data_IF_937092125447
#
_entry.id   IF_937092125447
#
_cell.length_a   1.000
_cell.length_b   1.000
_cell.length_c   1.000
_cell.angle_alpha   90.00
_cell.angle_beta   90.00
_cell.angle_gamma   90.00
#
_symmetry.space_group_name_H-M   'P 1'
#
loop_
_entity.id
_entity.type
_entity.pdbx_description
1 polymer ?
#
# COMPACT_ATOMS: atom_id res chain seq x y z
N UNK A 1 37.85 11.55 22.57
CA UNK A 1 38.19 10.21 21.77
C UNK A 1 38.19 8.98 23.26
N UNK A 2 36.92 8.27 23.04
CA UNK A 2 37.59 6.81 23.94
C UNK A 2 36.22 5.98 23.09
N UNK A 3 37.30 4.95 22.88
CA UNK A 3 36.54 3.53 21.67
C UNK A 3 36.55 3.13 22.92
N UNK A 4 34.85 1.82 22.54
CA UNK A 4 35.01 0.74 23.50
C UNK A 4 34.48 -0.07 22.26
N UNK A 5 35.31 -1.30 21.96
CA UNK A 5 35.39 -1.89 21.15
C UNK A 5 34.90 -2.88 22.22
N UNK A 6 33.92 -4.00 21.74
CA UNK A 6 33.59 -5.19 22.79
C UNK A 6 33.31 -6.35 21.49
N UNK A 7 33.67 -7.15 22.47
CA UNK A 7 34.31 -8.74 21.26
C UNK A 7 32.99 -9.35 21.40
N UNK A 8 33.11 -10.56 19.99
CA UNK A 8 32.51 -11.19 19.48
C UNK A 8 32.05 -12.32 20.36
N UNK A 9 30.78 -13.23 20.08
CA UNK A 9 30.61 -14.40 20.51
C UNK A 9 29.64 -15.23 19.01
N UNK A 10 30.29 -16.26 18.84
CA UNK A 10 30.29 -17.08 17.81
C UNK A 10 29.02 -18.30 18.27
N UNK A 11 28.17 -19.14 17.80
CA UNK A 11 27.55 -20.14 17.32
C UNK A 11 25.87 -20.38 16.87
N UNK A 12 24.71 -20.35 16.46
CA UNK A 12 25.81 -22.06 15.01
C UNK A 12 24.17 -21.92 14.49
N UNK A 13 24.92 -22.38 13.45
CA UNK A 13 24.36 -23.23 12.26
C UNK A 13 23.39 -24.12 12.82
N UNK A 14 22.09 -23.97 11.90
CA UNK A 14 21.40 -25.37 11.40
C UNK A 14 20.84 -24.66 10.27
N UNK A 15 20.90 -25.41 9.14
CA UNK A 15 20.34 -25.52 8.21
C UNK A 15 19.56 -26.78 8.04
N UNK A 16 18.40 -26.31 8.11
CA UNK A 16 17.25 -27.33 7.24
C UNK A 16 17.07 -27.33 5.87
N UNK A 17 17.20 -28.33 5.10
CA UNK A 17 17.16 -28.22 3.46
C UNK A 17 16.22 -29.37 3.80
N UNK A 18 15.33 -28.91 3.45
CA UNK A 18 13.63 -29.64 2.94
C UNK A 18 13.48 -29.60 1.20
N UNK A 19 13.60 -30.53 1.14
CA UNK A 19 13.20 -31.15 -0.37
C UNK A 19 11.97 -30.83 -0.47
N UNK A 20 11.56 -30.05 -1.62
CA UNK A 20 10.03 -30.37 -2.13
C UNK A 20 9.59 -31.99 -2.52
N UNK A 21 8.77 -32.76 -2.45
CA UNK A 21 7.94 -33.31 -3.48
C UNK A 21 6.99 -33.31 -4.17
N UNK A 22 7.10 -33.58 -5.31
CA UNK A 22 6.99 -32.85 -6.75
C UNK A 22 5.36 -34.10 -6.68
N UNK A 23 4.00 -33.58 -6.55
CA UNK A 23 3.28 -33.99 -6.63
C UNK A 23 2.92 -33.79 -8.37
N UNK A 24 2.41 -34.20 -8.67
CA UNK A 24 2.06 -34.75 -10.39
C UNK A 24 0.59 -34.43 -10.39
N UNK A 25 0.51 -32.80 -10.76
CA UNK A 25 -0.73 -32.07 -11.37
C UNK A 25 -1.34 -33.00 -12.04
N UNK A 26 -3.49 -34.05 -11.86
CA UNK A 26 -3.46 -34.32 -13.00
C UNK A 26 -3.71 -33.78 -14.41
N UNK A 27 -4.08 -33.72 -15.39
CA UNK A 27 -4.77 -33.16 -16.90
C UNK A 27 -6.28 -32.56 -16.79
N UNK A 28 -6.32 -31.72 -16.92
CA UNK A 28 -7.39 -30.85 -16.27
C UNK A 28 -8.39 -30.75 -17.71
N UNK A 29 -9.28 -31.14 -18.38
CA UNK A 29 -10.14 -31.39 -19.66
C UNK A 29 -10.41 -30.16 -20.15
N UNK A 30 -10.63 -30.03 -20.73
CA UNK A 30 -10.74 -28.74 -21.96
C UNK A 30 -12.23 -28.20 -21.53
N UNK A 31 -12.67 -27.07 -20.92
CA UNK A 31 -13.93 -26.40 -21.14
C UNK A 31 -13.96 -25.09 -22.03
N UNK A 32 -13.73 -25.49 -23.47
CA UNK A 32 -14.55 -24.52 -24.52
C UNK A 32 -15.39 -23.49 -24.04
N UNK A 33 -15.52 -22.53 -24.14
CA UNK A 33 -16.55 -21.59 -23.53
C UNK A 33 -16.02 -20.30 -23.95
N UNK A 34 -16.56 -19.92 -25.28
CA UNK A 34 -16.65 -18.73 -25.61
C UNK A 34 -16.86 -17.35 -25.34
N UNK A 35 -15.31 -17.20 -24.87
CA UNK A 35 -15.99 -15.94 -23.64
C UNK A 35 -14.86 -14.71 -24.19
N UNK A 36 -15.45 -13.79 -24.48
CA UNK A 36 -14.68 -12.33 -24.65
C UNK A 36 -13.06 -12.46 -24.04
N UNK A 37 -11.95 -12.52 -25.23
CA UNK A 37 -10.69 -11.49 -24.71
C UNK A 37 -10.53 -10.16 -23.99
N UNK A 38 -10.79 -10.57 -23.03
CA UNK A 38 -10.09 -9.60 -21.83
C UNK A 38 -8.02 -9.73 -22.47
N UNK A 39 -7.65 -8.74 -23.13
CA UNK A 39 -6.25 -8.32 -22.86
C UNK A 39 -5.81 -8.60 -21.42
N UNK A 40 -5.22 -9.60 -20.88
CA UNK A 40 -4.42 -9.66 -19.67
C UNK A 40 -3.13 -9.76 -19.93
N UNK A 41 -2.30 -8.54 -20.71
CA UNK A 41 -1.63 -8.66 -20.52
C UNK A 41 -0.81 -7.82 -19.33
N UNK A 42 0.07 -8.51 -18.92
CA UNK A 42 0.59 -8.65 -17.40
C UNK A 42 1.82 -7.28 -17.25
N UNK A 43 0.98 -6.25 -16.55
CA UNK A 43 1.95 -5.04 -15.95
C UNK A 43 1.62 -4.37 -14.55
N UNK A 44 1.54 -5.45 -13.93
CA UNK A 44 1.12 -4.81 -12.62
C UNK A 44 2.34 -4.30 -11.90
N UNK A 45 3.21 -3.77 -12.56
CA UNK A 45 4.41 -3.27 -11.67
C UNK A 45 4.57 -1.92 -11.79
N UNK A 46 3.54 -0.90 -12.63
CA UNK A 46 4.19 0.71 -12.79
C UNK A 46 2.64 1.23 -12.69
N UNK A 47 1.76 0.94 -12.73
CA UNK A 47 -0.14 1.56 -12.71
C UNK A 47 -0.11 2.50 -11.57
N UNK A 48 0.42 1.72 -10.16
CA UNK A 48 0.42 3.11 -8.44
C UNK A 48 0.91 3.94 -9.18
N UNK A 49 2.20 4.91 -9.55
CA UNK A 49 2.25 5.93 -9.84
C UNK A 49 1.85 6.58 -11.00
N UNK A 50 1.22 6.29 -12.43
CA UNK A 50 0.24 6.81 -12.65
C UNK A 50 -0.99 7.13 -12.46
N UNK A 51 -1.76 6.48 -11.99
CA UNK A 51 -2.85 6.83 -10.77
C UNK A 51 -2.63 7.68 -10.19
N UNK A 52 -1.67 8.32 -9.68
CA UNK A 52 -1.57 8.95 -8.23
C UNK A 52 -1.36 10.44 -8.71
N UNK A 53 -0.47 10.48 -10.03
CA UNK A 53 -0.11 11.69 -10.90
C UNK A 53 -1.51 12.12 -11.71
N UNK A 54 -2.02 11.68 -12.11
CA UNK A 54 -3.59 11.67 -12.59
C UNK A 54 -4.74 12.75 -11.39
N UNK A 55 -3.70 11.82 -10.61
CA UNK A 55 -5.23 12.32 -9.26
C UNK A 55 -4.37 13.83 -8.55
N UNK A 56 -3.50 13.89 -8.65
CA UNK A 56 -2.77 15.15 -8.50
C UNK A 56 -2.74 16.17 -9.55
N UNK A 57 -2.77 16.45 -10.95
CA UNK A 57 -3.24 17.20 -11.83
C UNK A 57 -4.68 17.67 -12.30
N UNK A 58 -5.62 16.70 -11.68
CA UNK A 58 -6.88 16.86 -11.55
C UNK A 58 -7.22 17.27 -11.04
N UNK A 59 -6.83 17.41 -8.93
CA UNK A 59 -6.60 18.11 -7.72
C UNK A 59 -6.40 19.28 -8.30
N UNK A 60 -5.06 19.66 -8.63
CA UNK A 60 -3.86 20.97 -9.01
C UNK A 60 -5.23 21.56 -10.30
N UNK A 61 -5.39 21.61 -11.41
CA UNK A 61 -6.41 21.42 -12.52
C UNK A 61 -8.02 22.07 -11.81
N UNK A 62 -8.19 21.08 -10.29
CA UNK A 62 -9.74 22.20 -10.33
C UNK A 62 -9.95 23.04 -8.84
N UNK A 63 -8.75 23.47 -8.60
CA UNK A 63 -8.29 24.37 -7.36
C UNK A 63 -7.63 25.24 -8.17
N UNK A 64 -6.93 25.54 -9.22
CA UNK A 64 -6.35 26.25 -9.64
C UNK A 64 -4.97 26.28 -9.29
N UNK A 65 -4.47 26.14 -8.85
CA UNK A 65 -2.72 25.74 -8.28
C UNK A 65 -1.95 27.04 -9.39
N UNK A 66 -1.24 27.77 -7.70
CA UNK A 66 -0.13 27.79 -8.88
C UNK A 66 0.47 27.36 -8.96
N UNK A 67 2.04 27.71 -10.01
CA UNK A 67 3.00 26.81 -10.22
C UNK A 67 4.17 26.89 -8.59
N UNK A 68 4.12 27.56 -7.74
CA UNK A 68 4.51 27.47 -6.37
C UNK A 68 4.06 26.48 -5.56
N UNK A 69 2.83 26.50 -5.72
CA UNK A 69 1.80 25.60 -4.89
C UNK A 69 1.72 23.90 -5.58
N UNK A 70 1.49 23.90 -6.82
CA UNK A 70 2.07 22.39 -6.82
C UNK A 70 3.68 21.83 -6.85
N UNK A 71 4.58 22.86 -6.89
CA UNK A 71 5.71 22.39 -6.79
C UNK A 71 5.65 21.68 -5.21
N UNK A 72 5.33 22.60 -4.28
CA UNK A 72 5.26 22.71 -2.66
C UNK A 72 4.02 21.25 -2.01
N UNK A 73 3.10 20.61 -3.08
CA UNK A 73 2.14 20.04 -2.90
C UNK A 73 3.31 18.66 -2.72
N UNK A 74 3.70 18.72 -4.75
CA UNK A 74 4.23 17.43 -5.04
C UNK A 74 5.48 17.50 -4.18
N UNK A 75 6.66 18.00 -3.82
CA UNK A 75 7.39 17.82 -2.92
C UNK A 75 6.65 16.86 -1.33
N UNK A 76 5.78 17.99 -0.50
CA UNK A 76 4.92 16.91 0.17
C UNK A 76 4.44 15.81 0.10
N UNK A 77 3.94 15.19 -1.03
CA UNK A 77 3.24 13.93 -1.90
C UNK A 77 4.62 12.97 -1.73
N UNK A 78 5.48 13.22 -2.14
CA UNK A 78 7.12 12.64 -2.44
C UNK A 78 7.19 12.04 -1.24
N UNK A 79 7.80 13.07 -0.23
CA UNK A 79 7.46 12.70 1.35
C UNK A 79 6.88 11.87 2.07
N UNK A 80 5.82 11.98 1.56
CA UNK A 80 4.77 11.01 2.74
C UNK A 80 4.63 9.69 1.64
N UNK A 81 5.34 9.81 0.13
CA UNK A 81 5.47 8.33 0.22
C UNK A 81 6.49 7.39 0.20
N UNK A 82 7.47 8.19 0.12
CA UNK A 82 8.62 7.93 0.97
C UNK A 82 8.84 7.34 2.64
N UNK A 83 8.16 8.21 3.28
CA UNK A 83 7.89 7.79 5.03
C UNK A 83 6.87 6.80 5.06
N UNK A 84 6.03 6.31 4.21
CA UNK A 84 5.22 5.42 4.36
C UNK A 84 5.73 4.18 3.65
N UNK A 85 6.37 3.90 2.87
CA UNK A 85 6.92 2.79 1.99
C UNK A 85 7.04 1.89 2.75
N UNK A 86 7.88 1.88 3.92
CA UNK A 86 7.44 0.72 4.86
C UNK A 86 6.29 0.03 5.30
N UNK A 87 5.04 1.26 5.45
CA UNK A 87 4.04 0.47 5.76
C UNK A 87 3.27 0.15 4.86
N UNK A 88 3.87 0.59 3.56
CA UNK A 88 2.78 -0.02 2.24
C UNK A 88 3.30 -1.60 2.05
N UNK A 89 4.92 -1.70 1.83
CA UNK A 89 4.94 -2.98 2.05
C UNK A 89 4.51 -3.76 2.94
N UNK A 90 4.80 -3.69 4.22
CA UNK A 90 4.02 -4.74 5.31
C UNK A 90 2.76 -4.81 5.34
N UNK A 91 1.89 -3.54 4.69
CA UNK A 91 0.42 -4.08 4.50
C UNK A 91 0.12 -4.89 3.26
N UNK A 92 1.29 -4.89 2.23
CA UNK A 92 1.11 -5.73 1.19
C UNK A 92 1.52 -7.15 1.78
N UNK A 93 2.66 -7.52 2.24
CA UNK A 93 2.76 -9.04 2.91
C UNK A 93 1.44 -9.39 3.97
N UNK A 94 1.22 -8.76 4.63
CA UNK A 94 0.35 -8.81 6.10
C UNK A 94 -1.41 -9.18 4.90
N UNK A 95 -1.38 -8.68 3.66
CA UNK A 95 -2.59 -9.33 2.96
C UNK A 95 -2.17 -10.71 2.14
N UNK A 96 -1.08 -10.72 1.93
CA UNK A 96 -0.59 -11.88 1.07
C UNK A 96 -0.16 -13.37 1.73
N UNK A 97 0.26 -12.77 3.39
CA UNK A 97 -0.25 -14.11 4.55
C UNK A 97 -1.61 -14.33 4.66
N UNK A 98 -2.52 -13.41 4.91
CA UNK A 98 -3.66 -13.47 5.14
C UNK A 98 -4.38 -14.52 3.80
N UNK A 99 -4.20 -14.41 2.55
CA UNK A 99 -4.93 -14.98 1.33
C UNK A 99 -4.00 -16.50 1.68
N UNK A 100 -2.46 -16.56 2.20
CA UNK A 100 -2.00 -17.43 1.48
C UNK A 100 -2.14 -18.78 3.16
N UNK A 101 -2.69 -18.21 4.34
CA UNK A 101 -3.64 -19.16 5.03
C UNK A 101 -3.95 -20.32 4.60
N UNK A 102 -3.83 -21.57 5.12
CA UNK A 102 -5.09 -22.72 4.88
C UNK A 102 -5.92 -22.64 6.37
N UNK A 103 -6.81 -22.78 5.28
CA UNK A 103 -8.31 -22.79 6.62
C UNK A 103 -8.49 -24.27 7.43
N UNK A 104 -8.07 -24.94 6.69
CA UNK A 104 -7.30 -26.58 7.40
C UNK A 104 -6.67 -26.97 8.47
N UNK A 105 -5.67 -25.68 8.83
CA UNK A 105 -5.00 -25.87 9.75
C UNK A 105 -4.83 -25.24 10.77
N UNK A 106 -4.87 -26.55 11.67
CA UNK A 106 -5.08 -26.94 13.32
C UNK A 106 -4.80 -25.10 14.06
N UNK A 107 -3.80 -23.80 13.56
CA UNK A 107 -3.57 -23.01 13.94
C UNK A 107 -4.07 -21.85 12.98
N UNK A 108 -5.00 -22.21 12.34
CA UNK A 108 -5.46 -21.18 11.30
C UNK A 108 -6.49 -19.99 11.96
N UNK A 109 -7.28 -20.23 12.83
CA UNK A 109 -7.62 -18.82 13.99
C UNK A 109 -6.91 -17.84 14.31
N UNK A 110 -5.97 -18.56 14.80
CA UNK A 110 -4.88 -17.75 15.88
C UNK A 110 -3.98 -17.12 14.74
N UNK A 111 -3.71 -17.56 13.58
CA UNK A 111 -2.84 -16.52 12.91
C UNK A 111 -3.91 -15.41 11.94
N UNK A 112 -4.90 -16.05 11.92
CA UNK A 112 -5.91 -14.64 11.38
C UNK A 112 -6.10 -13.70 12.63
N UNK A 113 -6.10 -14.11 13.54
CA UNK A 113 -5.82 -13.16 14.90
C UNK A 113 -5.20 -12.23 14.84
N UNK A 114 -3.77 -12.75 14.76
CA UNK A 114 -2.28 -12.05 14.67
C UNK A 114 -2.49 -11.10 13.57
N UNK A 115 -2.68 -11.72 12.61
CA UNK A 115 -2.84 -10.92 11.08
C UNK A 115 -3.61 -9.73 11.07
N UNK A 116 -4.25 -10.12 11.76
CA UNK A 116 -5.77 -8.84 11.82
C UNK A 116 -5.37 -7.74 12.75
N UNK A 117 -4.36 -8.32 13.93
CA UNK A 117 -3.78 -7.20 14.78
C UNK A 117 -3.21 -6.39 14.05
N UNK A 118 -2.25 -7.18 13.31
CA UNK A 118 -0.72 -6.91 12.77
C UNK A 118 -1.15 -5.76 11.35
N UNK A 119 -2.46 -5.76 10.94
CA UNK A 119 -2.92 -5.28 9.90
C UNK A 119 -3.88 -4.13 10.09
N UNK A 120 -4.55 -4.27 11.32
CA UNK A 120 -5.12 -2.92 11.99
C UNK A 120 -4.43 -1.53 12.46
N UNK A 121 -3.01 -2.27 12.91
CA UNK A 121 -2.28 -1.06 13.62
C UNK A 121 -1.55 -0.24 12.54
N UNK A 122 -1.26 -1.51 11.25
CA UNK A 122 -0.44 -0.75 10.21
C UNK A 122 -1.40 0.17 9.56
N UNK A 123 -2.67 -0.49 9.45
CA UNK A 123 -3.71 0.79 8.49
C UNK A 123 -4.08 2.02 9.60
N UNK A 124 -3.86 1.97 11.12
CA UNK A 124 -3.74 3.31 11.52
C UNK A 124 -2.78 4.08 11.59
N UNK A 125 -1.35 3.58 11.30
CA UNK A 125 0.01 4.74 11.58
C UNK A 125 -0.60 4.96 9.77
N UNK A 126 -0.80 4.30 8.80
CA UNK A 126 -1.13 4.68 7.13
C UNK A 126 -2.47 5.60 7.30
N UNK A 127 -3.28 6.15 8.41
CA UNK A 127 -4.36 6.78 8.23
C UNK A 127 -3.40 8.18 9.00
N UNK A 128 -3.15 7.93 10.20
CA UNK A 128 -2.88 9.10 10.53
C UNK A 128 -1.42 9.85 9.52
N UNK A 129 -0.28 9.49 8.93
CA UNK A 129 0.53 10.01 7.86
C UNK A 129 -0.69 10.65 7.26
N UNK A 130 -1.31 9.89 6.17
CA UNK A 130 -2.41 10.66 5.44
C UNK A 130 -3.19 11.62 5.81
N UNK A 131 -3.73 11.73 7.08
CA UNK A 131 -4.15 12.82 8.18
C UNK A 131 -3.08 14.19 7.50
N UNK A 132 -1.68 13.72 8.38
CA UNK A 132 -0.74 14.48 8.32
C UNK A 132 -0.31 15.06 6.79
N UNK A 133 -0.32 14.48 5.82
CA UNK A 133 0.13 14.66 4.35
C UNK A 133 -1.37 15.84 4.21
N UNK A 134 -2.41 15.32 4.58
CA UNK A 134 -3.37 16.11 4.19
C UNK A 134 -3.74 17.83 4.62
N UNK A 135 -3.20 18.25 6.15
CA UNK A 135 -3.16 19.37 7.25
C UNK A 135 -1.61 19.40 6.36
N UNK A 136 -0.97 19.39 5.84
CA UNK A 136 0.53 19.98 5.15
C UNK A 136 -0.27 21.01 3.99
N UNK A 137 -0.45 19.51 2.74
CA UNK A 137 -1.69 20.47 1.53
C UNK A 137 -2.49 21.46 1.78
N UNK A 138 -3.13 21.46 2.80
CA UNK A 138 -4.25 22.47 2.96
C UNK A 138 -3.58 23.59 3.72
N UNK A 139 -2.25 23.68 4.38
CA UNK A 139 -1.54 24.43 4.83
C UNK A 139 -1.04 25.50 3.53
N UNK A 140 -0.87 24.94 2.48
CA UNK A 140 -0.65 25.30 1.14
C UNK A 140 -1.34 25.91 0.17
N UNK A 141 -2.68 25.62 0.47
CA UNK A 141 -3.91 26.36 -0.28
C UNK A 141 -4.43 28.09 0.63
N UNK A 142 -4.94 28.45 0.14
CA UNK A 142 -5.72 29.74 0.13
C UNK A 142 -7.29 28.89 0.20
N UNK A 143 -7.98 30.59 1.24
CA UNK A 143 -8.99 29.76 1.67
C UNK A 143 -10.55 29.73 0.43
N UNK A 144 -9.93 30.49 -0.50
CA UNK A 144 -10.99 29.57 -1.45
C UNK A 144 -10.65 28.81 -2.04
N UNK A 145 -9.04 28.28 -1.93
CA UNK A 145 -8.99 27.14 -2.53
C UNK A 145 -9.49 25.95 -1.32
N UNK A 146 -9.75 26.39 -0.60
CA UNK A 146 -9.69 25.42 0.87
C UNK A 146 -11.15 25.02 0.64
N UNK A 147 -12.35 25.83 0.67
CA UNK A 147 -13.81 25.61 0.83
C UNK A 147 -14.49 25.07 -0.87
N UNK A 148 -13.33 25.22 -2.31
CA UNK A 148 -13.54 24.73 -3.14
C UNK A 148 -13.32 23.16 -2.83
N UNK A 149 -12.11 23.03 -2.33
CA UNK A 149 -11.82 21.49 -1.88
C UNK A 149 -13.18 20.94 -1.16
N UNK A 150 -13.07 21.38 0.21
CA UNK A 150 -14.23 21.01 0.78
C UNK A 150 -15.59 20.37 0.07
N UNK A 151 -16.23 21.01 -0.82
CA UNK A 151 -17.16 21.16 -1.61
C UNK A 151 -17.22 20.10 -2.16
N UNK A 152 -15.71 19.59 -3.09
CA UNK A 152 -15.37 18.37 -4.12
C UNK A 152 -15.68 17.57 -3.03
N UNK A 153 -15.26 17.28 -1.40
CA UNK A 153 -15.27 16.12 -0.77
C UNK A 153 -16.66 15.78 -0.34
N UNK A 154 -17.44 16.67 -0.04
CA UNK A 154 -19.05 16.68 0.19
C UNK A 154 -19.49 15.93 -0.90
N UNK A 155 -19.40 16.03 -2.14
CA UNK A 155 -20.00 16.26 -3.66
C UNK A 155 -19.33 14.13 -3.57
N UNK A 156 -18.31 13.84 -3.26
CA UNK A 156 -18.07 12.35 -3.12
C UNK A 156 -19.04 11.62 -2.07
N UNK A 157 -18.52 12.01 -1.15
CA UNK A 157 -19.33 11.27 0.08
C UNK A 157 -20.91 11.30 -0.33
N UNK A 158 -21.73 12.23 -0.89
CA UNK A 158 -22.73 11.44 -1.08
C UNK A 158 -23.40 10.62 -2.39
N UNK A 159 -22.20 9.92 -3.16
CA UNK A 159 -22.14 8.98 -4.31
C UNK A 159 -21.64 7.56 -3.63
N UNK A 160 -21.00 7.63 -2.22
CA UNK A 160 -20.65 6.65 -1.86
C UNK A 160 -21.72 5.50 -0.59
N UNK A 161 -22.50 6.46 -0.31
CA UNK A 161 -24.21 6.27 0.54
C UNK A 161 -25.15 5.44 -0.37
#
# INVERSE_FOLDING_TARGET
MKRKTVIAAILATATIVALPVISHAGNRGDCERPGHTMHRDGGMGKQGGMMQERGFNRMAKKLDLSDEQKNRIEEILTGNRENSADIREQLMENRKAMRDLDPGAADYDAKVEELAASGSELHKQMTLERASMRKQINEVLNDEQRDKMSSFQEKRGKFRE
#
